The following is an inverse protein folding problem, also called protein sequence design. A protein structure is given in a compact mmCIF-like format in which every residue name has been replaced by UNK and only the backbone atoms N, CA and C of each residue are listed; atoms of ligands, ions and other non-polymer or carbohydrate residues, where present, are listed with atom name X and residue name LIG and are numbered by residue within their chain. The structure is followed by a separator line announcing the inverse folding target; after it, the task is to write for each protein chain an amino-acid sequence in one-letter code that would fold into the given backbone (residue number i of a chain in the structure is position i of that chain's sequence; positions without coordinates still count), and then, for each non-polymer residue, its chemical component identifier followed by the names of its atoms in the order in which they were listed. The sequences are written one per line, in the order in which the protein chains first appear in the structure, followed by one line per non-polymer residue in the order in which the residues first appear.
data_IF_003888418881
#
_entry.id   IF_003888418881
#
_cell.length_a   1.000
_cell.length_b   1.000
_cell.length_c   1.000
_cell.angle_alpha   90.00
_cell.angle_beta   90.00
_cell.angle_gamma   90.00
#
_symmetry.space_group_name_H-M   'P 1'
#
loop_
_entity.id
_entity.type
_entity.pdbx_description
1 polymer ?
#
# COMPACT_ATOMS: atom_id res chain seq x y z
N UNK A 1 43.64 47.85 -64.89
CA UNK A 1 42.76 48.17 -64.19
C UNK A 1 41.89 47.90 -63.83
N UNK A 2 41.75 47.19 -62.59
CA UNK A 2 40.10 46.37 -62.05
C UNK A 2 40.00 46.99 -60.84
N UNK A 3 38.59 47.67 -61.03
CA UNK A 3 38.19 48.80 -59.93
C UNK A 3 37.44 47.57 -58.56
N UNK A 4 37.77 47.54 -57.80
CA UNK A 4 36.96 46.82 -56.59
C UNK A 4 36.21 47.50 -56.14
N UNK A 5 34.60 46.90 -56.36
CA UNK A 5 33.80 47.10 -55.72
C UNK A 5 33.22 46.65 -54.62
N UNK A 6 32.94 47.87 -54.04
CA UNK A 6 33.02 47.82 -52.42
C UNK A 6 31.46 47.77 -51.85
N UNK A 7 30.80 46.72 -52.03
CA UNK A 7 29.90 46.00 -51.46
C UNK A 7 29.73 46.70 -50.06
N UNK A 8 29.09 48.17 -49.78
CA UNK A 8 29.00 48.32 -48.15
C UNK A 8 27.51 48.06 -47.20
N UNK A 9 27.76 46.97 -46.92
CA UNK A 9 26.77 46.57 -46.02
C UNK A 9 26.02 47.08 -45.31
N UNK A 10 24.85 47.61 -45.42
CA UNK A 10 23.72 48.15 -44.65
C UNK A 10 24.08 47.53 -43.41
N UNK A 11 23.82 48.19 -42.29
CA UNK A 11 23.86 47.55 -40.54
C UNK A 11 22.22 47.22 -40.21
N UNK A 12 21.89 46.44 -40.42
CA UNK A 12 20.13 46.71 -40.12
C UNK A 12 20.64 47.05 -38.49
N UNK A 13 19.73 48.55 -38.37
CA UNK A 13 19.22 48.91 -37.20
C UNK A 13 18.33 48.19 -36.40
N UNK A 14 18.57 47.15 -35.59
CA UNK A 14 17.81 46.58 -34.47
C UNK A 14 17.10 47.87 -34.05
N UNK A 15 15.82 47.86 -33.85
CA UNK A 15 14.93 49.00 -33.39
C UNK A 15 14.59 48.28 -31.99
N UNK A 16 15.00 49.32 -30.75
CA UNK A 16 14.58 49.82 -29.76
C UNK A 16 13.21 49.43 -29.46
N UNK A 17 12.97 48.74 -27.95
CA UNK A 17 11.15 48.53 -27.75
C UNK A 17 11.67 49.47 -26.63
N UNK A 18 10.00 50.49 -27.12
CA UNK A 18 9.34 51.18 -26.24
C UNK A 18 9.26 50.88 -24.70
N UNK A 19 9.37 52.13 -24.20
CA UNK A 19 9.32 52.14 -22.38
C UNK A 19 7.83 51.25 -22.03
N UNK A 20 6.61 51.65 -23.02
CA UNK A 20 5.48 51.13 -22.99
C UNK A 20 4.99 49.98 -23.21
N UNK A 21 6.00 49.20 -24.24
CA UNK A 21 6.06 48.06 -24.51
C UNK A 21 6.90 46.86 -23.81
N UNK A 22 7.48 47.28 -22.91
CA UNK A 22 8.00 46.58 -21.56
C UNK A 22 7.35 46.73 -20.36
N UNK A 23 6.49 47.37 -20.54
CA UNK A 23 5.59 47.72 -19.31
C UNK A 23 4.29 46.30 -19.45
N UNK A 24 3.88 46.62 -21.35
CA UNK A 24 2.86 45.51 -21.37
C UNK A 24 3.16 44.33 -20.78
N UNK A 25 4.60 44.14 -21.73
CA UNK A 25 5.13 42.79 -21.41
C UNK A 25 5.71 42.37 -20.20
N UNK A 26 5.73 43.02 -19.35
CA UNK A 26 5.97 42.40 -17.90
C UNK A 26 4.95 42.42 -17.02
N UNK A 27 3.83 42.99 -17.21
CA UNK A 27 2.50 42.85 -17.08
C UNK A 27 1.76 41.15 -17.27
N UNK A 28 1.48 41.32 -18.39
CA UNK A 28 1.33 40.32 -19.14
C UNK A 28 1.93 38.67 -18.68
N UNK A 29 3.38 39.00 -18.47
CA UNK A 29 4.49 38.16 -17.98
C UNK A 29 4.07 37.62 -16.50
N UNK A 30 3.93 38.60 -15.78
CA UNK A 30 3.38 38.57 -14.63
C UNK A 30 2.02 37.80 -14.22
N UNK A 31 1.45 37.74 -14.85
CA UNK A 31 -0.19 37.09 -14.78
C UNK A 31 0.27 35.82 -15.62
N UNK A 32 0.62 35.70 -16.48
CA UNK A 32 1.01 34.18 -16.78
C UNK A 32 1.93 33.40 -16.09
N UNK A 33 2.73 33.83 -14.82
CA UNK A 33 3.15 33.50 -13.97
C UNK A 33 2.69 32.93 -12.61
N UNK A 34 1.97 33.96 -12.22
CA UNK A 34 0.51 34.04 -11.28
C UNK A 34 -0.24 32.44 -11.83
N UNK A 35 -0.90 32.69 -13.11
CA UNK A 35 -1.40 31.28 -13.29
C UNK A 35 -0.72 29.85 -13.54
N UNK A 36 0.53 29.85 -13.77
CA UNK A 36 1.51 28.47 -13.51
C UNK A 36 1.87 28.57 -12.31
N UNK A 37 2.02 29.15 -11.27
CA UNK A 37 2.13 28.80 -9.90
C UNK A 37 1.11 28.01 -9.22
N UNK A 38 -0.30 28.96 -9.90
CA UNK A 38 -1.63 28.36 -9.22
C UNK A 38 -1.97 26.76 -9.79
N UNK A 39 -1.60 26.66 -10.82
CA UNK A 39 -1.94 25.60 -11.49
C UNK A 39 -0.82 24.32 -11.49
N UNK A 40 0.39 24.73 -10.59
CA UNK A 40 1.20 24.11 -10.31
C UNK A 40 1.11 23.82 -8.72
N UNK A 41 0.33 24.72 -7.63
CA UNK A 41 0.35 23.95 -6.85
C UNK A 41 -0.84 23.25 -6.66
N UNK A 42 -1.77 23.34 -7.34
CA UNK A 42 -3.01 22.30 -7.24
C UNK A 42 -2.55 21.04 -7.88
N UNK A 43 -1.75 21.12 -9.02
CA UNK A 43 -1.64 19.65 -9.46
C UNK A 43 -0.88 18.54 -8.32
N UNK A 44 0.23 19.73 -7.86
CA UNK A 44 1.33 18.83 -6.60
C UNK A 44 -0.12 18.08 -6.11
N UNK A 45 -0.89 19.06 -4.93
CA UNK A 45 -1.68 18.52 -4.05
C UNK A 45 -2.61 17.72 -4.56
N UNK A 46 -3.32 17.29 -5.90
CA UNK A 46 -3.70 16.41 -6.17
C UNK A 46 -3.08 15.45 -6.80
N UNK A 47 -1.51 15.33 -7.00
CA UNK A 47 -0.91 14.13 -7.60
C UNK A 47 -0.60 13.36 -6.07
N UNK A 48 -0.10 14.26 -5.36
CA UNK A 48 0.10 14.01 -3.57
C UNK A 48 -1.12 13.36 -3.11
N UNK A 49 -2.29 13.37 -3.22
CA UNK A 49 -3.38 12.90 -2.97
C UNK A 49 -3.89 11.49 -3.56
N UNK A 50 -3.70 11.62 -4.65
CA UNK A 50 -3.73 10.31 -5.69
C UNK A 50 -2.58 9.33 -5.57
N UNK A 51 -0.97 9.94 -5.09
CA UNK A 51 -0.45 8.77 -4.76
C UNK A 51 -0.70 7.92 -3.25
N UNK A 52 -0.96 9.02 -2.34
CA UNK A 52 -1.57 8.69 -1.17
C UNK A 52 -2.46 7.59 -1.45
N UNK A 53 -4.17 8.04 -1.92
CA UNK A 53 -4.76 6.72 -2.91
C UNK A 53 -4.59 5.46 -3.24
N UNK A 54 -3.22 5.09 -4.13
CA UNK A 54 -2.58 4.17 -4.81
C UNK A 54 -2.12 3.65 -3.65
N UNK A 55 -1.51 4.08 -2.72
CA UNK A 55 -0.47 3.16 -1.90
C UNK A 55 -1.63 2.88 -0.70
N UNK A 56 -2.38 3.28 -0.37
CA UNK A 56 -3.50 2.57 0.69
C UNK A 56 -4.47 1.63 -0.17
N UNK A 57 -4.91 1.52 -1.46
CA UNK A 57 -5.31 0.56 -2.42
C UNK A 57 -4.28 -0.56 -2.74
N UNK A 58 -3.23 0.22 -2.75
CA UNK A 58 -2.27 -1.34 -2.92
C UNK A 58 -1.86 -2.22 -1.50
N UNK A 59 -1.41 -1.35 -0.73
CA UNK A 59 -1.62 -2.07 0.53
C UNK A 59 -2.43 -2.65 0.87
N UNK A 60 -3.35 -2.32 1.30
CA UNK A 60 -4.74 -2.98 1.40
C UNK A 60 -5.09 -4.20 0.50
N UNK A 61 -4.86 -4.26 -0.56
CA UNK A 61 -5.28 -5.23 -1.79
C UNK A 61 -4.40 -6.52 -1.06
N UNK A 62 -2.77 -5.88 -1.30
CA UNK A 62 -1.53 -6.99 -0.80
C UNK A 62 -2.15 -7.61 0.65
N UNK A 63 -2.57 -6.78 1.70
CA UNK A 63 -2.86 -7.26 3.19
C UNK A 63 -4.20 -8.64 2.91
N UNK A 64 -5.13 -8.06 2.18
CA UNK A 64 -6.40 -8.76 2.06
C UNK A 64 -6.37 -9.99 1.19
N UNK A 65 -5.16 -9.74 0.02
CA UNK A 65 -4.76 -11.03 -0.81
C UNK A 65 -3.83 -12.54 0.05
N UNK A 66 -3.11 -11.41 0.85
CA UNK A 66 -1.92 -12.63 1.47
C UNK A 66 -2.83 -13.20 2.42
N UNK A 67 -3.60 -12.29 3.76
CA UNK A 67 -4.36 -13.02 4.25
C UNK A 67 -5.83 -14.33 4.12
N UNK A 68 -6.16 -13.71 2.46
CA UNK A 68 -6.94 -14.51 1.96
C UNK A 68 -6.40 -15.28 1.86
N UNK A 69 -5.37 -15.22 0.62
CA UNK A 69 -4.87 -16.49 0.22
C UNK A 69 -4.68 -17.78 1.48
N UNK A 70 -3.66 -17.50 2.46
CA UNK A 70 -3.09 -18.31 3.51
C UNK A 70 -4.21 -18.99 4.37
N UNK A 71 -5.74 -18.00 4.66
CA UNK A 71 -6.85 -18.69 4.90
C UNK A 71 -7.72 -19.78 4.32
N UNK A 72 -7.73 -19.54 2.83
CA UNK A 72 -7.87 -20.59 2.16
C UNK A 72 -7.36 -22.50 1.98
N UNK A 73 -5.99 -22.20 2.60
CA UNK A 73 -5.26 -23.33 2.62
C UNK A 73 -5.07 -23.47 3.81
N UNK A 74 -6.02 -23.01 5.18
CA UNK A 74 -5.95 -23.04 6.45
C UNK A 74 -6.81 -24.59 6.57
N UNK A 75 -6.08 -25.48 7.85
CA UNK A 75 -6.96 -26.81 8.11
C UNK A 75 -8.08 -25.84 9.57
N UNK A 76 -7.14 -25.42 10.11
CA UNK A 76 -8.80 -24.67 11.08
C UNK A 76 -8.06 -23.14 11.94
N UNK A 77 -9.05 -22.73 12.46
CA UNK A 77 -8.76 -21.75 13.04
C UNK A 77 -8.65 -21.66 14.37
N UNK A 78 -7.63 -21.41 14.96
CA UNK A 78 -7.12 -22.02 16.63
C UNK A 78 -7.61 -20.47 17.69
N UNK A 79 -8.19 -21.08 18.64
CA UNK A 79 -8.65 -20.20 19.83
C UNK A 79 -7.62 -19.82 20.75
N UNK A 80 -6.51 -20.55 20.69
CA UNK A 80 -5.19 -20.17 21.23
C UNK A 80 -4.05 -20.47 20.24
N UNK A 81 -2.60 -20.06 20.16
CA UNK A 81 -1.47 -20.96 20.06
C UNK A 81 -0.20 -20.04 20.24
N UNK A 82 0.92 -20.36 20.91
CA UNK A 82 1.81 -19.94 20.83
C UNK A 82 2.69 -20.23 19.52
N UNK A 83 3.00 -19.11 18.90
CA UNK A 83 4.04 -19.36 18.08
C UNK A 83 5.36 -18.18 18.08
N UNK A 84 6.26 -18.70 17.77
CA UNK A 84 7.67 -18.12 18.30
C UNK A 84 8.30 -17.81 19.46
N UNK A 85 7.33 -18.18 20.71
CA UNK A 85 7.27 -18.75 21.79
C UNK A 85 6.04 -16.77 21.96
N UNK A 86 5.73 -16.58 21.11
CA UNK A 86 4.62 -15.55 21.44
C UNK A 86 3.00 -15.84 21.34
N UNK A 87 2.01 -16.06 22.46
CA UNK A 87 0.99 -16.53 22.38
C UNK A 87 -0.03 -15.53 21.97
N UNK A 88 -1.09 -16.50 20.90
CA UNK A 88 -1.71 -15.48 19.89
C UNK A 88 -3.23 -16.46 20.31
N UNK A 89 -4.44 -14.94 20.25
CA UNK A 89 -5.70 -15.45 19.95
C UNK A 89 -6.15 -15.34 19.20
N UNK A 90 -7.21 -15.86 18.59
CA UNK A 90 -7.74 -15.76 17.30
C UNK A 90 -9.14 -14.94 18.34
N UNK A 91 -9.46 -13.79 17.75
CA UNK A 91 -10.33 -12.61 17.90
C UNK A 91 -10.62 -11.46 16.78
N UNK A 92 -11.44 -10.42 17.34
CA UNK A 92 -11.73 -9.46 16.27
C UNK A 92 -10.14 -8.93 15.58
N UNK A 93 -9.15 -8.91 16.23
CA UNK A 93 -7.93 -8.38 15.65
C UNK A 93 -6.73 -9.22 15.56
N UNK A 94 -6.83 -9.79 16.07
CA UNK A 94 -5.81 -11.34 15.93
C UNK A 94 -6.64 -12.81 15.05
N UNK A 95 -5.71 -12.86 14.26
CA UNK A 95 -6.03 -13.94 13.70
C UNK A 95 -4.97 -15.37 13.44
N UNK A 96 -5.51 -16.57 14.15
CA UNK A 96 -4.60 -17.47 14.47
C UNK A 96 -4.89 -18.96 13.13
N UNK A 97 -3.81 -19.01 12.13
CA UNK A 97 -4.10 -19.94 11.24
C UNK A 97 -3.70 -21.85 11.43
N UNK A 98 -3.91 -22.32 11.38
CA UNK A 98 -3.04 -23.90 11.83
C UNK A 98 -3.37 -24.38 9.66
N UNK A 99 -1.92 -24.80 9.49
CA UNK A 99 -2.01 -25.05 7.85
C UNK A 99 -1.39 -26.41 8.01
N UNK A 100 -1.68 -26.68 7.10
CA UNK A 100 -0.75 -28.35 6.55
C UNK A 100 0.92 -27.61 6.28
N UNK A 101 1.62 -28.42 6.88
CA UNK A 101 3.36 -28.28 6.17
C UNK A 101 3.78 -28.83 5.29
N UNK A 102 4.62 -27.83 4.28
CA UNK A 102 4.94 -28.26 2.92
C UNK A 102 6.26 -28.80 2.86
N UNK A 103 6.83 -29.60 2.05
CA UNK A 103 8.08 -29.46 1.62
C UNK A 103 8.93 -28.79 0.67
N UNK A 104 9.77 -28.85 -0.23
CA UNK A 104 9.82 -27.40 -1.04
C UNK A 104 9.49 -27.49 -2.50
N UNK A 105 9.40 -29.35 -2.36
CA UNK A 105 8.86 -29.67 -3.57
C UNK A 105 6.55 -28.87 -3.87
N UNK A 106 6.53 -28.65 -2.74
CA UNK A 106 4.84 -28.11 -2.07
C UNK A 106 3.79 -29.68 -2.25
N UNK A 107 4.74 -30.58 -1.41
CA UNK A 107 3.67 -31.74 -1.22
C UNK A 107 3.55 -31.30 0.31
N UNK A 108 2.41 -31.74 0.67
CA UNK A 108 1.82 -32.12 2.45
C UNK A 108 3.00 -32.78 3.36
N UNK A 109 3.43 -32.63 4.53
CA UNK A 109 4.13 -33.50 5.29
C UNK A 109 2.84 -33.45 5.82
N UNK A 110 2.78 -35.23 6.00
CA UNK A 110 1.78 -35.85 6.74
C UNK A 110 2.43 -35.43 8.64
N UNK A 111 1.14 -35.30 9.46
CA UNK A 111 0.88 -34.82 10.68
C UNK A 111 1.87 -33.85 10.99
N UNK A 112 2.81 -33.26 10.25
CA UNK A 112 3.22 -31.99 10.57
C UNK A 112 2.02 -30.27 9.90
N UNK A 113 2.40 -29.66 11.11
CA UNK A 113 1.34 -28.21 11.34
C UNK A 113 2.35 -27.03 10.88
N UNK A 114 2.35 -26.27 10.14
CA UNK A 114 2.70 -24.98 10.63
C UNK A 114 1.83 -23.87 10.86
N UNK A 115 2.09 -23.23 11.67
CA UNK A 115 1.20 -22.24 12.55
C UNK A 115 1.70 -20.81 11.86
N UNK A 116 0.61 -19.74 11.77
CA UNK A 116 0.67 -18.19 10.98
C UNK A 116 -0.34 -17.69 11.93
N UNK A 117 0.33 -16.22 13.05
CA UNK A 117 -0.47 -15.22 13.38
C UNK A 117 -0.91 -14.04 12.87
N UNK A 118 -1.90 -13.53 12.67
CA UNK A 118 -1.96 -12.60 11.67
C UNK A 118 -2.42 -11.33 12.73
N UNK A 119 -1.75 -10.06 13.15
CA UNK A 119 -2.02 -9.24 14.28
C UNK A 119 -1.63 -7.90 13.96
N UNK A 120 -2.40 -6.83 14.81
CA UNK A 120 -1.75 -5.67 14.33
C UNK A 120 -0.71 -5.33 15.77
N UNK A 121 0.08 -4.92 15.13
CA UNK A 121 1.05 -4.48 16.22
C UNK A 121 0.75 -3.56 17.33
N UNK A 122 0.81 -4.04 18.74
CA UNK A 122 0.54 -2.77 19.75
C UNK A 122 1.34 -1.82 19.55
N UNK A 123 2.61 -1.77 19.65
CA UNK A 123 3.99 -0.32 19.41
C UNK A 123 3.20 0.56 18.35
N UNK A 124 3.09 -0.37 16.87
CA UNK A 124 2.79 0.33 15.89
C UNK A 124 1.50 -0.07 14.96
N UNK A 125 0.21 0.68 15.70
CA UNK A 125 -1.12 0.13 15.66
C UNK A 125 -1.53 0.02 14.16
N UNK A 126 -0.44 0.75 13.45
CA UNK A 126 -0.66 0.87 12.06
C UNK A 126 -0.36 -0.31 10.69
N UNK A 127 0.76 -1.17 11.97
CA UNK A 127 0.99 -2.46 10.97
C UNK A 127 0.16 -3.50 11.12
N UNK A 128 0.23 -3.96 10.18
CA UNK A 128 -0.13 -5.29 10.03
C UNK A 128 1.24 -6.60 10.34
N UNK A 129 1.01 -7.70 11.13
CA UNK A 129 2.48 -8.55 11.06
C UNK A 129 1.89 -9.72 11.03
N UNK A 130 2.38 -10.09 10.31
CA UNK A 130 2.32 -11.84 10.03
C UNK A 130 3.58 -12.53 11.02
N UNK A 131 3.35 -13.67 11.66
CA UNK A 131 4.09 -14.60 12.50
C UNK A 131 4.28 -16.07 12.65
N UNK A 132 4.74 -16.26 11.53
CA UNK A 132 4.95 -18.17 11.12
C UNK A 132 5.57 -18.60 11.91
N UNK A 133 5.13 -19.71 12.45
CA UNK A 133 6.17 -20.88 13.18
C UNK A 133 6.16 -22.09 12.25
N UNK A 134 6.76 -22.11 11.25
CA UNK A 134 7.13 -23.61 10.32
C UNK A 134 7.17 -24.41 10.94
N UNK A 135 6.62 -25.84 10.87
CA UNK A 135 7.11 -27.08 11.42
C UNK A 135 8.71 -27.74 11.10
N UNK A 136 9.03 -28.65 11.82
CA UNK A 136 10.63 -29.28 11.10
C UNK A 136 10.24 -29.86 9.78
N UNK A 137 10.86 -29.70 8.88
CA UNK A 137 11.24 -30.00 7.31
C UNK A 137 10.27 -29.23 6.37
N UNK A 138 9.05 -28.11 7.01
CA UNK A 138 8.58 -26.94 6.51
C UNK A 138 9.13 -26.08 5.94
N UNK A 139 8.83 -25.64 4.00
CA UNK A 139 9.41 -24.74 3.21
C UNK A 139 9.02 -23.51 3.37
N UNK A 140 8.11 -23.21 4.53
CA UNK A 140 7.64 -21.72 5.13
C UNK A 140 8.99 -21.03 6.05
N UNK A 141 8.83 -20.46 5.61
CA UNK A 141 10.31 -19.36 6.59
C UNK A 141 9.31 -19.18 7.87
N UNK A 142 9.86 -19.34 8.99
CA UNK A 142 9.79 -19.00 10.26
C UNK A 142 9.90 -17.52 10.12
N UNK A 143 9.38 -16.50 11.16
CA UNK A 143 9.60 -15.57 11.64
C UNK A 143 8.67 -14.20 11.21
N UNK A 144 8.74 -13.25 11.46
CA UNK A 144 7.49 -12.25 11.27
C UNK A 144 7.82 -11.79 10.66
N UNK A 145 6.98 -11.23 9.43
CA UNK A 145 6.90 -10.37 8.52
C UNK A 145 6.02 -9.29 8.15
N UNK A 146 6.14 -8.12 7.97
CA UNK A 146 5.39 -6.82 7.81
C UNK A 146 4.53 -7.36 6.50
N UNK A 147 3.06 -7.34 6.82
CA UNK A 147 2.10 -7.33 5.95
C UNK A 147 1.65 -6.17 5.27
N UNK A 148 1.82 -5.15 6.32
CA UNK A 148 1.44 -3.61 5.48
C UNK A 148 1.61 -2.84 6.85
N UNK A 149 1.78 -1.40 6.59
CA UNK A 149 2.35 -0.42 7.52
C UNK A 149 1.68 0.54 7.60
N UNK A 150 -0.01 1.07 6.60
CA UNK A 150 -0.83 1.65 6.46
C UNK A 150 -2.11 1.83 7.38
N UNK A 151 -2.12 0.58 7.98
CA UNK A 151 -3.58 0.46 8.26
C UNK A 151 -4.33 0.32 9.41
N UNK A 152 -5.01 1.40 9.74
CA UNK A 152 -5.65 1.88 10.54
C UNK A 152 -6.46 1.19 11.68
N UNK A 153 -7.56 -0.03 10.72
CA UNK A 153 -8.52 -1.24 11.46
C UNK A 153 -7.98 -2.38 10.70
N UNK A 154 -7.77 -3.46 11.40
CA UNK A 154 -7.96 -4.71 10.85
C UNK A 154 -9.48 -5.28 11.69
N UNK A 155 -10.08 -5.90 10.59
CA UNK A 155 -11.28 -6.90 11.98
C UNK A 155 -11.53 -8.02 11.35
N UNK A 156 -11.39 -8.91 11.89
CA UNK A 156 -11.91 -10.58 11.80
C UNK A 156 -13.00 -10.42 12.23
N UNK A 157 -13.88 -11.36 11.81
CA UNK A 157 -15.25 -11.79 11.85
C UNK A 157 -15.28 -13.22 11.82
N UNK A 158 -15.96 -14.33 12.33
CA UNK A 158 -15.79 -15.60 12.06
C UNK A 158 -17.66 -15.83 11.71
N UNK A 159 -18.06 -16.93 11.21
CA UNK A 159 -19.53 -17.36 10.85
C UNK A 159 -19.89 -18.39 11.81
N UNK A 160 -18.99 -18.69 12.60
CA UNK A 160 -19.37 -19.47 14.49
C UNK A 160 -18.61 -19.04 15.65
N UNK A 161 -19.31 -19.04 16.57
CA UNK A 161 -19.07 -19.00 18.19
C UNK A 161 -17.44 -19.96 18.33
N UNK A 162 -17.67 -21.12 17.70
CA UNK A 162 -16.74 -21.92 17.84
C UNK A 162 -15.97 -21.97 16.79
N UNK A 163 -14.64 -21.42 17.49
CA UNK A 163 -13.41 -21.03 16.21
C UNK A 163 -13.40 -22.51 15.64
N UNK A 164 -13.08 -23.60 16.14
CA UNK A 164 -13.25 -25.12 15.77
C UNK A 164 -13.99 -25.46 14.58
N UNK A 165 -15.25 -24.95 14.38
CA UNK A 165 -16.28 -25.06 13.45
C UNK A 165 -16.57 -24.06 12.33
N UNK A 166 -15.30 -22.91 12.54
CA UNK A 166 -15.45 -21.70 11.20
C UNK A 166 -15.40 -22.60 10.01
N UNK A 167 -16.23 -21.89 9.11
CA UNK A 167 -15.94 -22.11 7.47
C UNK A 167 -15.92 -21.01 6.48
N UNK A 168 -15.92 -20.10 7.51
CA UNK A 168 -15.50 -18.58 6.76
C UNK A 168 -15.43 -17.30 7.60
N UNK A 169 -14.12 -16.60 7.20
CA UNK A 169 -13.62 -15.78 8.14
C UNK A 169 -13.73 -14.21 6.95
N UNK A 170 -14.60 -13.42 7.40
CA UNK A 170 -14.57 -12.58 6.94
C UNK A 170 -13.48 -11.47 7.40
N UNK A 171 -12.61 -10.76 6.56
CA UNK A 171 -11.91 -9.60 6.63
C UNK A 171 -12.49 -8.13 6.59
N UNK A 172 -12.14 -7.54 7.52
CA UNK A 172 -12.64 -5.52 7.25
C UNK A 172 -11.18 -4.70 7.80
N UNK A 173 -10.51 -4.18 6.43
CA UNK A 173 -9.17 -3.22 6.59
C UNK A 173 -9.67 -2.16 6.36
N UNK A 174 -9.08 -0.99 6.96
CA UNK A 174 -9.13 0.27 6.86
C UNK A 174 -7.92 0.70 6.40
N UNK A 175 -6.92 1.48 5.69
CA UNK A 175 -5.92 2.13 5.66
C UNK A 175 -6.64 3.67 5.48
N UNK A 176 -5.45 4.68 6.31
CA UNK A 176 -5.78 5.79 5.82
C UNK A 176 -4.40 6.91 6.38
N UNK A 177 -4.54 7.76 5.33
CA UNK A 177 -3.14 8.06 5.04
C UNK A 177 -3.66 10.08 5.15
N UNK A 178 -2.66 10.51 5.82
CA UNK A 178 -3.14 11.95 5.82
C UNK A 178 -1.59 12.53 4.85
N UNK A 179 -2.73 13.70 4.27
CA UNK A 179 -1.96 14.12 3.22
C UNK A 179 -1.73 15.89 3.37
N UNK A 180 -1.05 16.79 3.88
CA UNK A 180 -1.43 17.80 4.48
C UNK A 180 -2.37 18.46 5.62
N UNK A 181 -4.04 18.45 4.40
CA UNK A 181 -5.06 18.21 5.62
C UNK A 181 -5.93 17.76 5.60
N UNK A 182 -6.00 16.72 4.42
CA UNK A 182 -6.89 15.91 4.03
C UNK A 182 -6.30 14.52 4.25
N UNK A 183 -6.95 13.53 5.29
CA UNK A 183 -7.21 12.60 5.71
C UNK A 183 -8.05 11.88 4.09
N UNK A 184 -7.00 10.31 3.63
CA UNK A 184 -6.90 9.86 2.45
C UNK A 184 -7.63 8.73 2.98
N UNK A 185 -8.92 7.86 3.03
CA UNK A 185 -9.52 6.24 3.61
C UNK A 185 -9.79 5.60 2.35
N UNK A 186 -9.16 4.31 2.80
CA UNK A 186 -9.63 3.68 1.41
C UNK A 186 -9.95 2.17 2.66
N UNK A 187 -10.78 1.45 2.04
CA UNK A 187 -11.69 0.31 2.81
C UNK A 187 -11.36 -1.01 1.87
N UNK A 188 -11.14 -1.92 2.53
CA UNK A 188 -11.64 -3.51 1.88
C UNK A 188 -12.30 -4.44 2.90
N UNK A 189 -13.15 -5.31 2.06
CA UNK A 189 -14.48 -6.12 2.62
C UNK A 189 -14.03 -7.61 2.30
N UNK A 190 -13.53 -8.37 2.68
CA UNK A 190 -13.27 -9.96 2.26
C UNK A 190 -13.86 -10.96 2.71
N UNK A 191 -14.51 -11.95 2.33
CA UNK A 191 -15.03 -13.18 3.04
C UNK A 191 -14.52 -14.83 1.85
N UNK A 192 -13.61 -15.12 3.06
CA UNK A 192 -12.88 -15.86 2.55
C UNK A 192 -13.73 -17.52 3.10
N UNK A 193 -13.76 -18.40 2.57
CA UNK A 193 -14.45 -19.87 2.68
C UNK A 193 -12.92 -20.48 3.24
N UNK A 194 -12.90 -21.69 3.71
CA UNK A 194 -12.47 -22.54 4.27
C UNK A 194 -12.03 -23.71 3.71
N UNK A 195 -10.68 -24.29 3.17
CA UNK A 195 -10.96 -25.31 1.93
C UNK A 195 -11.68 -26.67 2.37
N UNK A 196 -11.09 -27.04 4.04
CA UNK A 196 -11.43 -27.99 4.62
C UNK A 196 -12.19 -28.59 5.45
N UNK A 197 -13.48 -27.63 4.83
CA UNK A 197 -14.77 -27.53 6.19
C UNK A 197 -15.72 -27.31 5.06
#
# INVERSE_FOLDING_TARGET
MKALHRQSKTAESWSGFSLVEVIVVLGVMTLILVMVVQIFMVSYDTYAKQSARANNDSGIMLATRTISETARGTLSVLTNKTVNGTNYASSSNELVLALAAIDENGNIIEDETDYVAYYRDGLNPNAIFSDVEAAPGSYRTTGKKLVTNNNVTLTFRYDSQDLGQVRRISIYLRNEQTVRTTTVKTEAWSSIFLHNR
#
